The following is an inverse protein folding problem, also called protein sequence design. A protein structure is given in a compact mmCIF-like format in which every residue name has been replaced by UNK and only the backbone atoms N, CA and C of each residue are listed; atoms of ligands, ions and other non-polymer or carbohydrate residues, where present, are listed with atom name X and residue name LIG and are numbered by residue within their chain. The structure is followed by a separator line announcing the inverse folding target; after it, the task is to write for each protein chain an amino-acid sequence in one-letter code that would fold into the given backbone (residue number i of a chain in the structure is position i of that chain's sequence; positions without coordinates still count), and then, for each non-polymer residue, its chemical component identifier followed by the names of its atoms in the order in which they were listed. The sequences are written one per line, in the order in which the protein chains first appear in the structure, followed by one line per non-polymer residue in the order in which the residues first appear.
data_IF_295703417945
#
_entry.id   IF_295703417945
#
_cell.length_a   1.000
_cell.length_b   1.000
_cell.length_c   1.000
_cell.angle_alpha   90.00
_cell.angle_beta   90.00
_cell.angle_gamma   90.00
#
_symmetry.space_group_name_H-M   'P 1'
#
loop_
_entity.id
_entity.type
_entity.pdbx_description
1 polymer ?
#
# COMPACT_ATOMS: atom_id res chain seq x y z
N UNK A 1 -35.09 31.27 20.03
CA UNK A 1 -34.42 29.91 19.67
C UNK A 1 -33.41 29.82 18.32
N UNK A 2 -32.68 29.63 18.63
CA UNK A 2 -31.31 30.00 17.33
C UNK A 2 -32.07 28.09 17.05
N UNK A 3 -31.99 28.15 15.43
CA UNK A 3 -32.11 27.16 14.53
C UNK A 3 -30.43 26.63 14.00
N UNK A 4 -30.43 25.60 15.24
CA UNK A 4 -29.10 24.92 15.14
C UNK A 4 -28.96 24.37 13.49
N UNK A 5 -27.94 25.17 12.55
CA UNK A 5 -27.68 24.72 11.60
C UNK A 5 -26.91 22.96 11.33
N UNK A 6 -27.74 22.55 10.94
CA UNK A 6 -27.59 20.62 10.98
C UNK A 6 -26.22 20.95 8.98
N UNK A 7 -25.49 20.34 9.39
CA UNK A 7 -24.37 19.76 8.41
C UNK A 7 -24.97 19.44 7.39
N UNK A 8 -25.08 19.32 6.27
CA UNK A 8 -25.86 17.86 5.40
C UNK A 8 -24.76 16.81 5.62
N UNK A 9 -25.18 16.06 5.34
CA UNK A 9 -24.65 14.02 5.38
C UNK A 9 -24.06 14.40 3.71
N UNK A 10 -22.81 13.87 3.76
CA UNK A 10 -21.88 13.72 2.39
C UNK A 10 -22.18 12.44 2.32
N UNK A 11 -22.67 12.06 1.16
CA UNK A 11 -23.51 10.25 0.45
C UNK A 11 -21.77 9.49 0.12
N UNK A 12 -21.00 10.76 -0.97
CA UNK A 12 -20.13 10.14 -1.63
C UNK A 12 -19.09 10.76 -2.01
N UNK A 13 -17.67 10.82 -1.82
CA UNK A 13 -16.95 11.59 -2.51
C UNK A 13 -16.20 11.58 -3.27
N UNK A 14 -15.84 12.56 -4.21
CA UNK A 14 -14.69 12.29 -5.55
C UNK A 14 -13.65 12.48 -5.39
N UNK A 15 -12.34 11.58 -5.89
CA UNK A 15 -11.24 12.19 -5.68
C UNK A 15 -10.56 11.76 -7.05
N UNK A 16 -9.43 13.01 -7.24
CA UNK A 16 -8.58 12.81 -8.94
C UNK A 16 -7.15 13.01 -7.67
N UNK A 17 -6.72 11.84 -8.58
CA UNK A 17 -4.86 12.00 -8.24
C UNK A 17 -4.35 11.64 -9.55
N UNK A 18 -3.21 11.72 -9.53
CA UNK A 18 -2.27 11.51 -10.57
C UNK A 18 -1.77 9.84 -10.40
N UNK A 19 -1.42 9.24 -11.16
CA UNK A 19 -0.87 7.91 -11.11
C UNK A 19 0.25 7.66 -10.38
N UNK A 20 1.11 8.65 -9.70
CA UNK A 20 1.96 8.56 -8.29
C UNK A 20 1.35 8.46 -6.99
N UNK A 21 0.46 9.37 -7.43
CA UNK A 21 -0.78 9.79 -5.72
C UNK A 21 -1.16 8.27 -5.59
N UNK A 22 -1.76 7.90 -6.48
CA UNK A 22 -2.26 6.59 -6.64
C UNK A 22 -1.83 5.70 -6.10
N UNK A 23 -0.70 5.29 -6.82
CA UNK A 23 0.63 3.88 -6.22
C UNK A 23 0.66 4.55 -5.06
N UNK A 24 1.03 5.89 -4.15
CA UNK A 24 1.31 6.05 -2.75
C UNK A 24 -0.20 5.82 -1.99
N UNK A 25 -0.74 6.16 -2.16
CA UNK A 25 -2.29 5.69 -1.79
C UNK A 25 -2.54 4.16 -1.47
N UNK A 26 -2.39 3.38 -2.24
CA UNK A 26 -2.06 2.02 -2.55
C UNK A 26 -1.82 1.19 -1.43
N UNK A 27 -0.39 2.10 -1.59
CA UNK A 27 0.77 1.06 -0.41
C UNK A 27 0.54 1.31 0.93
N UNK A 28 -0.08 3.02 0.97
CA UNK A 28 -0.24 3.35 2.56
C UNK A 28 -1.47 2.40 3.07
N UNK A 29 -2.74 2.41 1.92
CA UNK A 29 -3.42 1.06 2.37
C UNK A 29 -3.51 0.18 3.04
N UNK A 30 -2.32 -0.95 2.06
CA UNK A 30 -2.06 -2.19 2.20
C UNK A 30 -1.06 -1.62 3.18
N UNK A 31 -0.49 -0.80 3.75
CA UNK A 31 0.40 -1.05 5.03
C UNK A 31 -0.71 -0.79 6.13
N UNK A 32 -1.23 0.18 5.99
CA UNK A 32 -2.20 0.20 7.27
C UNK A 32 -2.88 -0.85 7.31
N UNK A 33 -3.29 -2.09 6.68
CA UNK A 33 -4.02 -3.17 7.11
C UNK A 33 -3.52 -4.10 7.44
N UNK A 34 -1.93 -4.11 6.93
CA UNK A 34 -0.98 -5.03 7.17
C UNK A 34 -0.63 -4.65 8.68
N UNK A 35 -0.26 -3.41 9.05
CA UNK A 35 -0.22 -3.17 10.58
C UNK A 35 -1.29 -4.09 11.09
N UNK A 36 -2.44 -3.49 11.14
CA UNK A 36 -3.81 -4.59 11.81
C UNK A 36 -3.69 -5.90 12.07
N UNK A 37 -3.22 -6.54 11.09
CA UNK A 37 -2.82 -7.98 10.59
C UNK A 37 -1.71 -8.74 11.06
N UNK A 38 -0.76 -7.91 11.86
CA UNK A 38 0.55 -8.40 11.99
C UNK A 38 1.34 -8.95 11.23
N UNK A 39 1.48 -8.50 9.82
CA UNK A 39 2.13 -8.78 8.82
C UNK A 39 3.34 -7.61 8.02
N UNK A 40 4.30 -7.79 8.93
CA UNK A 40 5.45 -6.65 8.70
C UNK A 40 6.22 -7.06 7.68
N UNK A 41 6.38 -8.93 7.48
CA UNK A 41 7.52 -8.69 6.54
C UNK A 41 7.73 -8.10 5.58
N UNK A 42 6.65 -7.44 4.56
CA UNK A 42 6.79 -6.93 3.21
C UNK A 42 7.29 -5.34 3.61
N UNK A 43 6.48 -5.08 4.55
CA UNK A 43 6.81 -3.61 5.18
C UNK A 43 8.41 -3.39 6.14
N UNK A 44 8.98 -4.36 6.02
CA UNK A 44 10.62 -4.14 6.88
C UNK A 44 11.35 -4.44 5.39
N UNK A 45 11.07 -5.38 4.24
CA UNK A 45 11.45 -5.30 3.44
C UNK A 45 11.90 -4.25 2.40
N UNK A 46 10.69 -2.99 2.18
CA UNK A 46 10.43 -2.21 1.63
C UNK A 46 11.13 -0.98 2.59
N UNK A 47 10.92 -1.07 3.66
CA UNK A 47 11.80 0.00 4.61
C UNK A 47 13.60 0.07 4.76
N UNK A 48 13.68 -1.24 4.94
CA UNK A 48 15.19 -1.06 5.51
C UNK A 48 15.85 -1.52 4.25
N UNK A 49 15.56 -2.09 2.95
CA UNK A 49 16.14 -2.27 1.76
C UNK A 49 16.15 -0.72 0.74
N UNK A 50 15.33 0.23 1.01
CA UNK A 50 14.60 1.33 0.36
C UNK A 50 16.28 2.27 0.03
N UNK A 51 16.97 2.43 1.25
CA UNK A 51 18.15 2.87 0.92
C UNK A 51 19.32 2.27 0.01
N UNK A 52 19.19 1.02 0.36
CA UNK A 52 20.22 0.04 -0.53
C UNK A 52 19.81 0.50 -2.26
N UNK A 53 18.77 -0.23 -2.16
CA UNK A 53 18.18 0.17 -3.65
C UNK A 53 18.39 1.44 -4.20
N UNK A 54 17.85 2.34 -3.36
CA UNK A 54 18.50 3.66 -3.66
C UNK A 54 19.67 3.97 -4.49
N UNK A 55 20.68 4.09 -3.24
CA UNK A 55 22.04 3.95 -3.38
C UNK A 55 22.62 3.21 -4.74
N UNK A 56 21.84 2.09 -4.86
CA UNK A 56 22.68 1.32 -5.80
C UNK A 56 21.87 1.77 -7.19
N UNK A 57 20.89 2.41 -6.99
CA UNK A 57 20.38 2.94 -8.67
C UNK A 57 21.13 4.19 -8.82
N UNK A 58 21.29 4.65 -8.00
CA UNK A 58 22.40 6.17 -7.89
C UNK A 58 24.09 5.90 -8.13
N UNK A 59 24.42 4.88 -8.20
CA UNK A 59 25.69 4.35 -8.52
C UNK A 59 26.85 4.87 -7.57
N UNK A 60 26.01 4.52 -6.41
CA UNK A 60 26.73 5.12 -5.14
C UNK A 60 27.67 4.62 -4.75
N UNK A 61 27.75 2.88 -5.15
CA UNK A 61 29.16 2.10 -4.41
C UNK A 61 30.10 1.96 -5.57
N UNK A 62 31.34 2.38 -5.14
CA UNK A 62 32.80 2.21 -5.72
C UNK A 62 33.08 1.10 -6.31
N UNK A 63 32.50 0.47 -5.40
CA UNK A 63 33.29 -1.19 -5.37
C UNK A 63 32.16 -2.62 -4.93
N UNK A 64 32.71 -3.70 -5.28
CA UNK A 64 31.80 -4.74 -5.31
C UNK A 64 31.68 -5.15 -3.28
N UNK A 65 32.59 -4.73 -2.74
CA UNK A 65 33.28 -4.70 -1.56
C UNK A 65 31.83 -4.03 -0.42
N UNK A 66 32.36 -2.97 -1.51
CA UNK A 66 31.12 -1.83 -0.48
C UNK A 66 29.70 -1.98 -0.55
N UNK A 67 29.18 -2.31 -1.59
CA UNK A 67 28.17 -2.82 -2.21
C UNK A 67 27.82 -4.26 -1.28
N UNK A 68 28.33 -5.11 -0.94
CA UNK A 68 28.04 -6.49 -0.20
C UNK A 68 28.07 -5.91 1.13
N UNK A 69 29.07 -5.71 1.72
CA UNK A 69 28.42 -5.28 3.30
C UNK A 69 28.04 -4.23 3.09
N UNK A 70 27.23 -2.86 2.15
CA UNK A 70 25.45 -2.58 2.43
C UNK A 70 24.60 -2.86 2.30
N UNK A 71 24.85 -4.21 1.43
CA UNK A 71 23.59 -5.31 1.51
C UNK A 71 23.36 -6.07 2.70
N UNK A 72 24.85 -6.42 3.25
CA UNK A 72 24.56 -7.26 4.76
C UNK A 72 24.16 -5.98 5.54
N UNK A 73 24.52 -4.93 5.74
CA UNK A 73 23.44 -4.50 7.28
C UNK A 73 22.24 -4.00 6.32
N UNK A 74 21.84 -4.14 5.30
CA UNK A 74 20.28 -3.73 4.84
C UNK A 74 20.11 -5.10 5.10
N UNK A 75 20.07 -6.25 4.89
CA UNK A 75 19.66 -7.61 5.10
C UNK A 75 19.30 -7.17 7.12
N UNK A 76 20.80 -7.10 7.78
CA UNK A 76 20.60 -7.50 9.35
C UNK A 76 19.53 -6.80 10.01
N UNK A 77 19.54 -5.26 9.40
CA UNK A 77 18.19 -4.42 9.84
C UNK A 77 17.05 -5.18 9.57
N UNK A 78 17.08 -5.62 8.13
CA UNK A 78 15.68 -5.95 7.70
C UNK A 78 14.80 -7.16 8.52
N UNK A 79 16.14 -8.15 9.15
CA UNK A 79 15.35 -9.11 9.49
C UNK A 79 15.65 -9.38 11.30
N UNK A 80 16.55 -8.01 11.51
CA UNK A 80 15.55 -7.79 12.93
C UNK A 80 14.00 -6.57 13.03
N UNK A 81 14.17 -6.15 12.45
CA UNK A 81 13.06 -5.40 12.15
C UNK A 81 11.87 -6.22 12.07
N UNK A 82 12.08 -7.22 11.25
CA UNK A 82 11.02 -8.52 11.12
C UNK A 82 10.60 -8.98 12.55
N UNK A 83 11.59 -9.69 13.41
CA UNK A 83 11.50 -10.32 14.09
C UNK A 83 11.09 -9.33 15.65
N UNK A 84 11.71 -8.35 15.86
CA UNK A 84 11.19 -7.46 16.77
C UNK A 84 9.90 -6.68 16.72
N UNK A 85 9.27 -6.51 15.75
CA UNK A 85 8.47 -6.28 15.45
C UNK A 85 7.27 -7.12 16.10
N UNK A 86 7.29 -8.52 15.28
CA UNK A 86 6.75 -9.53 15.55
C UNK A 86 6.35 -10.02 16.77
N UNK A 87 7.64 -10.32 17.41
CA UNK A 87 7.25 -10.25 19.01
C UNK A 87 6.72 -9.51 19.56
N UNK A 88 6.86 -7.99 19.80
CA UNK A 88 5.99 -7.00 19.95
C UNK A 88 4.93 -7.00 20.01
N UNK A 89 4.19 -7.01 18.57
CA UNK A 89 3.20 -7.40 18.08
C UNK A 89 1.99 -8.45 18.81
N UNK A 90 3.00 -9.46 19.16
CA UNK A 90 1.91 -10.84 19.62
C UNK A 90 1.66 -11.21 21.45
N UNK A 91 3.18 -9.90 21.91
CA UNK A 91 3.03 -9.36 23.29
C UNK A 91 1.68 -8.66 23.07
N UNK A 92 1.77 -7.49 22.72
CA UNK A 92 0.73 -6.69 22.61
C UNK A 92 -0.61 -6.33 22.31
N UNK A 93 -0.73 -6.75 21.01
CA UNK A 93 -2.22 -7.07 20.29
C UNK A 93 -2.57 -8.20 20.44
N UNK A 94 -3.56 -8.35 21.56
CA UNK A 94 -4.31 -9.40 21.58
C UNK A 94 -4.53 -10.74 20.42
N UNK A 95 -4.34 -11.55 20.27
CA UNK A 95 -4.80 -12.64 19.68
C UNK A 95 -6.11 -12.38 18.60
N UNK A 96 -5.91 -12.35 17.47
CA UNK A 96 -6.92 -12.13 16.37
C UNK A 96 -7.72 -10.75 16.35
N UNK A 97 -7.31 -9.83 15.86
CA UNK A 97 -8.66 -8.42 15.82
C UNK A 97 -9.58 -9.20 15.76
N UNK A 98 -10.49 -8.45 16.29
CA UNK A 98 -11.63 -9.20 16.94
C UNK A 98 -12.52 -8.53 15.71
N UNK A 99 -13.69 -8.76 15.04
CA UNK A 99 -14.38 -8.32 13.65
C UNK A 99 -14.35 -6.80 13.68
N UNK A 100 -14.48 -6.44 14.59
CA UNK A 100 -15.07 -4.69 15.24
C UNK A 100 -13.94 -4.26 14.92
N UNK A 101 -12.53 -4.34 14.79
CA UNK A 101 -11.12 -3.94 14.99
C UNK A 101 -10.56 -3.69 13.25
N UNK A 102 -11.44 -4.60 12.66
CA UNK A 102 -11.18 -4.68 11.44
C UNK A 102 -11.83 -4.09 10.11
N UNK A 103 -12.74 -3.32 11.18
CA UNK A 103 -14.05 -2.59 10.05
C UNK A 103 -13.08 -1.31 9.58
N UNK A 104 -12.17 -1.07 10.08
CA UNK A 104 -11.60 0.00 9.28
C UNK A 104 -10.58 -0.27 8.38
N UNK A 105 -10.03 -0.95 8.58
CA UNK A 105 -9.00 -1.90 7.67
C UNK A 105 -9.19 -2.19 6.85
N UNK A 106 -10.35 -2.82 6.77
CA UNK A 106 -11.22 -3.44 5.52
C UNK A 106 -11.50 -2.64 4.97
N UNK A 107 -11.86 -1.43 5.39
CA UNK A 107 -12.41 0.08 4.11
C UNK A 107 -11.34 0.94 3.90
N UNK A 108 -10.11 0.23 3.97
CA UNK A 108 -8.65 0.95 3.29
C UNK A 108 -8.07 -0.54 2.45
N UNK A 109 -8.00 -1.68 2.92
CA UNK A 109 -8.12 -2.78 1.62
C UNK A 109 -8.94 -2.81 0.62
N UNK A 110 -10.73 -2.34 0.84
CA UNK A 110 -10.88 -2.20 -0.61
C UNK A 110 -10.10 -0.89 -1.11
N UNK A 111 -9.62 -0.09 -0.50
CA UNK A 111 -9.30 0.93 -1.84
C UNK A 111 -7.90 0.74 -2.05
N UNK A 112 -7.02 -0.53 -1.38
CA UNK A 112 -6.16 -0.58 -2.12
C UNK A 112 -6.24 -2.52 -3.10
N UNK A 113 -7.29 -2.87 -2.90
CA UNK A 113 -7.55 -3.51 -4.07
C UNK A 113 -8.38 -3.21 -5.21
N UNK A 114 -9.06 -1.84 -5.16
CA UNK A 114 -9.58 -1.63 -6.04
C UNK A 114 -8.28 -0.99 -7.51
N UNK A 115 -7.53 -0.02 -6.53
CA UNK A 115 -6.41 0.24 -7.30
C UNK A 115 -6.06 -0.26 -7.77
N UNK A 116 -5.06 -1.16 -6.91
CA UNK A 116 -3.92 -2.21 -7.40
C UNK A 116 -4.57 -2.63 -8.45
N UNK A 117 -6.24 -3.55 -8.70
CA UNK A 117 -6.60 -4.05 -9.96
C UNK A 117 -6.74 -3.44 -11.05
N UNK A 118 -7.09 -2.02 -11.06
CA UNK A 118 -7.37 -1.18 -11.79
C UNK A 118 -6.01 -1.18 -12.80
N UNK A 119 -4.67 -0.46 -11.88
CA UNK A 119 -3.53 -0.69 -12.40
C UNK A 119 -2.74 -1.32 -13.32
N UNK A 120 -3.16 -2.89 -12.61
CA UNK A 120 -2.51 -4.00 -13.19
C UNK A 120 -3.09 -4.37 -14.31
N UNK A 121 -4.31 -4.32 -14.44
CA UNK A 121 -5.14 -4.68 -15.51
C UNK A 121 -4.65 -3.35 -17.15
N UNK A 122 -4.47 -2.06 -16.36
CA UNK A 122 -3.99 -1.31 -17.11
C UNK A 122 -2.37 -1.58 -17.78
N UNK A 123 -1.81 -1.88 -16.75
CA UNK A 123 -0.35 -1.64 -17.21
C UNK A 123 -0.12 -3.21 -17.99
N UNK A 124 -0.50 -4.43 -18.09
CA UNK A 124 -0.85 -5.57 -18.45
C UNK A 124 -2.11 -6.07 -18.98
N UNK A 125 -2.96 -5.29 -20.26
CA UNK A 125 -3.92 -6.28 -20.80
C UNK A 125 -4.23 -7.27 -20.65
N UNK A 126 -3.07 -8.13 -21.14
CA UNK A 126 -3.13 -9.52 -21.68
C UNK A 126 -3.38 -10.73 -19.85
N UNK A 127 -2.80 -9.80 -18.88
CA UNK A 127 -2.94 -10.40 -17.71
C UNK A 127 -1.92 -11.01 -16.84
N UNK A 128 -1.88 -11.68 -16.04
CA UNK A 128 -0.50 -12.72 -15.03
C UNK A 128 -1.36 -13.75 -14.53
N UNK A 129 -0.99 -14.77 -15.50
CA UNK A 129 -1.95 -16.14 -15.04
C UNK A 129 -1.40 -16.69 -12.99
N UNK A 130 -2.31 -16.98 -12.16
CA UNK A 130 -1.89 -16.46 -10.70
C UNK A 130 -1.85 -15.77 -10.04
N UNK A 131 -1.65 -14.54 -10.79
CA UNK A 131 -1.40 -13.43 -10.33
C UNK A 131 -2.53 -12.71 -9.16
N UNK A 132 -2.77 -12.70 -8.19
CA UNK A 132 -4.10 -11.82 -7.16
C UNK A 132 -4.09 -10.85 -7.99
N UNK A 133 -3.16 -9.74 -8.15
CA UNK A 133 -3.51 -8.57 -8.48
C UNK A 133 -4.61 -8.46 -9.82
N UNK A 134 -4.90 -9.22 -10.72
CA UNK A 134 -6.27 -9.46 -11.95
C UNK A 134 -7.35 -9.59 -11.45
N UNK A 135 -7.30 -10.82 -9.76
CA UNK A 135 -8.64 -11.10 -9.56
C UNK A 135 -9.55 -9.78 -9.24
N UNK A 136 -11.06 -10.09 -9.20
CA UNK A 136 -11.99 -9.12 -8.94
C UNK A 136 -11.80 -8.52 -7.45
N UNK A 137 -12.13 -7.21 -6.89
CA UNK A 137 -11.69 -7.13 -6.10
C UNK A 137 -13.00 -7.46 -4.24
N UNK A 138 -12.27 -8.45 -4.08
CA UNK A 138 -13.09 -8.68 -2.51
C UNK A 138 -13.51 -7.73 -1.71
N UNK A 139 -14.90 -7.19 -1.65
CA UNK A 139 -14.97 -6.28 -0.61
C UNK A 139 -15.67 -7.13 0.85
N UNK A 140 -14.60 -6.90 1.95
CA UNK A 140 -14.95 -7.62 3.33
C UNK A 140 -15.41 -6.10 3.75
N UNK A 141 -15.10 -4.94 3.63
CA UNK A 141 -15.65 -3.88 4.52
C UNK A 141 -17.63 -3.46 4.76
N UNK A 142 -17.80 -2.75 5.66
CA UNK A 142 -19.18 -2.20 6.24
C UNK A 142 -19.85 -1.23 5.07
N UNK A 143 -19.24 -0.74 4.09
CA UNK A 143 -19.09 0.24 3.23
C UNK A 143 -19.14 -0.32 1.51
N UNK A 144 -19.55 0.39 0.65
CA UNK A 144 -19.91 -0.13 -0.71
C UNK A 144 -18.99 0.08 -1.47
N UNK A 145 -18.48 -1.08 -2.53
CA UNK A 145 -16.89 -0.99 -2.83
C UNK A 145 -17.02 0.27 -3.81
N UNK A 146 -15.79 1.15 -3.72
CA UNK A 146 -15.31 1.92 -4.39
C UNK A 146 -15.11 2.22 -5.97
N UNK A 147 -15.36 3.05 -6.50
CA UNK A 147 -15.52 3.22 -8.11
C UNK A 147 -14.13 3.77 -8.84
N UNK A 148 -13.41 2.86 -9.65
CA UNK A 148 -12.14 4.06 -9.69
C UNK A 148 -12.33 4.06 -11.92
N UNK A 149 -11.86 5.00 -12.35
CA UNK A 149 -12.02 5.63 -13.43
C UNK A 149 -10.55 6.09 -13.77
N UNK A 150 -9.73 5.30 -14.58
CA UNK A 150 -8.35 5.84 -15.58
C UNK A 150 -8.55 6.76 -16.55
N UNK A 151 -8.21 8.23 -16.49
CA UNK A 151 -8.25 8.93 -17.99
C UNK A 151 -6.52 8.97 -17.75
N UNK A 152 -6.77 8.30 -19.37
CA UNK A 152 -5.21 8.14 -20.26
C UNK A 152 -4.89 9.58 -20.35
N UNK A 153 -4.02 9.73 -20.53
CA UNK A 153 -3.19 11.14 -21.33
C UNK A 153 -3.79 10.83 -23.12
N UNK A 154 -4.29 11.92 -23.27
CA UNK A 154 -4.22 12.21 -24.77
C UNK A 154 -2.58 11.77 -25.32
N UNK A 155 -3.01 11.40 -26.37
CA UNK A 155 -1.88 11.77 -27.37
C UNK A 155 -1.76 12.82 -27.63
N UNK A 156 -0.90 13.63 -27.23
CA UNK A 156 -0.70 14.75 -27.31
C UNK A 156 -0.29 16.06 -26.87
N UNK A 157 -0.47 15.43 -25.00
CA UNK A 157 -0.04 16.98 -24.51
C UNK A 157 2.13 16.56 -23.69
N UNK A 158 2.34 16.63 -25.05
CA UNK A 158 3.97 17.08 -24.25
C UNK A 158 4.20 18.58 -23.49
N UNK A 159 3.84 17.90 -21.99
CA UNK A 159 4.37 19.43 -21.30
C UNK A 159 6.26 19.27 -21.32
N UNK A 160 6.16 20.15 -22.17
CA UNK A 160 7.83 20.77 -22.05
C UNK A 160 7.99 21.82 -20.80
#
# INVERSE_FOLDING_TARGET
MEKKKTVPEVETVTITMSRPVAEAVKTACEWYLRLHMGQFWDMADDLCMEKFYSDLENNVYETNEQRENAFDVALHRRDTMREEMEKLYNRCVLSAPISDVMKIPYRAEIVWLVIRHALSWHDNPDGVAGCVSYYAPLNRSDQPQPKIELKLKGKGENHG
#
